data_IF_511641406389
#
_entry.id   IF_511641406389
#
_cell.length_a   1.000
_cell.length_b   1.000
_cell.length_c   1.000
_cell.angle_alpha   90.00
_cell.angle_beta   90.00
_cell.angle_gamma   90.00
#
_symmetry.space_group_name_H-M   'P 1'
#
loop_
_entity.id
_entity.type
_entity.pdbx_description
1 polymer ?
#
# COMPACT_ATOMS: atom_id res chain seq x y z
N UNK A 1 26.03 24.41 27.20
CA UNK A 1 26.37 22.60 27.10
C UNK A 1 24.66 22.29 26.23
N UNK A 2 25.15 22.52 24.27
CA UNK A 2 23.39 22.20 23.84
C UNK A 2 23.69 20.78 23.92
N UNK A 3 22.93 19.74 23.91
CA UNK A 3 22.27 18.53 23.54
C UNK A 3 21.85 18.85 22.43
N UNK A 4 21.91 19.13 21.51
CA UNK A 4 21.05 18.75 20.00
C UNK A 4 20.80 17.30 20.21
N UNK A 5 19.67 17.34 20.73
CA UNK A 5 18.92 15.93 20.21
C UNK A 5 18.93 15.57 18.49
N UNK A 6 18.99 15.44 18.09
CA UNK A 6 19.33 14.81 16.66
C UNK A 6 17.76 13.84 16.53
N UNK A 7 16.62 14.21 16.86
CA UNK A 7 15.39 13.37 16.77
C UNK A 7 15.66 12.68 15.09
N UNK A 8 15.64 11.47 15.55
CA UNK A 8 15.38 10.72 14.22
C UNK A 8 14.16 11.17 13.24
N UNK A 9 13.90 12.13 12.37
CA UNK A 9 13.42 12.17 11.96
C UNK A 9 12.26 11.27 10.90
N UNK A 10 11.23 10.92 10.85
CA UNK A 10 10.24 10.12 10.09
C UNK A 10 10.66 10.13 8.89
N UNK A 11 10.66 8.96 8.05
CA UNK A 11 10.99 8.95 6.73
C UNK A 11 9.60 8.91 6.19
N UNK A 12 8.48 8.97 6.71
CA UNK A 12 7.11 9.52 6.52
C UNK A 12 6.62 11.13 6.20
N UNK A 13 6.21 11.84 4.98
CA UNK A 13 5.71 13.29 4.72
C UNK A 13 4.82 13.28 6.12
N UNK A 14 5.08 14.64 6.65
CA UNK A 14 3.41 15.66 7.09
C UNK A 14 2.37 14.96 6.89
N UNK A 15 1.30 14.69 7.50
CA UNK A 15 0.01 13.95 6.73
C UNK A 15 -0.80 15.70 6.85
N UNK A 16 -0.24 16.58 5.98
CA UNK A 16 -1.58 17.84 5.50
C UNK A 16 -2.23 17.32 4.39
N UNK A 17 -3.18 18.30 4.05
CA UNK A 17 -4.08 18.61 2.78
C UNK A 17 -3.22 17.60 1.40
N UNK A 18 -2.21 18.65 1.66
CA UNK A 18 -1.27 18.49 0.58
C UNK A 18 -0.84 17.36 0.11
N UNK A 19 -0.62 16.04 1.28
CA UNK A 19 -0.44 14.63 1.56
C UNK A 19 -1.51 14.46 0.69
N UNK A 20 -2.56 13.99 1.33
CA UNK A 20 -3.86 13.48 0.45
C UNK A 20 -3.98 13.87 -0.38
N UNK A 21 -4.12 14.85 -1.04
CA UNK A 21 -4.39 15.30 -2.91
C UNK A 21 -3.18 14.31 -3.61
N UNK A 22 -1.90 14.27 -3.41
CA UNK A 22 -1.27 13.99 -3.88
C UNK A 22 -1.22 12.42 -3.49
N UNK A 23 -1.33 11.83 -2.32
CA UNK A 23 -1.89 10.37 -1.86
C UNK A 23 -3.03 9.71 -2.98
N UNK A 24 -4.15 10.62 -3.23
CA UNK A 24 -5.09 10.43 -4.09
C UNK A 24 -4.35 10.30 -5.39
N UNK A 25 -3.98 10.85 -6.14
CA UNK A 25 -3.46 11.14 -7.28
C UNK A 25 -2.62 9.66 -7.11
N UNK A 26 -1.04 9.72 -6.83
CA UNK A 26 -0.94 8.49 -6.48
C UNK A 26 -0.90 7.22 -6.64
N UNK A 27 -2.54 7.20 -5.17
CA UNK A 27 -2.93 5.91 -5.69
C UNK A 27 -3.68 5.33 -6.52
N UNK A 28 -4.36 6.23 -7.71
CA UNK A 28 -5.09 6.14 -8.70
C UNK A 28 -4.22 6.09 -9.85
N UNK A 29 -3.15 6.17 -10.07
CA UNK A 29 -1.94 6.10 -11.25
C UNK A 29 -1.44 5.03 -10.73
N UNK A 30 -1.03 4.65 -9.75
CA UNK A 30 -0.88 2.94 -9.45
C UNK A 30 -1.62 1.60 -9.32
N UNK A 31 -3.20 2.30 -9.60
CA UNK A 31 -4.16 1.20 -9.86
C UNK A 31 -4.46 1.15 -11.21
N UNK A 32 -4.54 2.52 -11.80
CA UNK A 32 -4.63 2.54 -13.15
C UNK A 32 -3.65 1.92 -14.06
N UNK A 33 -2.14 1.64 -13.37
CA UNK A 33 -1.27 1.33 -14.35
C UNK A 33 -0.97 -0.20 -13.99
N UNK A 34 -1.43 -0.81 -13.10
CA UNK A 34 -1.90 -2.02 -12.86
C UNK A 34 -3.03 -2.79 -13.88
N UNK A 35 -3.86 -2.00 -14.20
CA UNK A 35 -4.97 -2.69 -14.61
C UNK A 35 -4.26 -2.55 -16.07
N UNK A 36 -3.72 -1.44 -16.95
CA UNK A 36 -3.03 -1.26 -18.22
C UNK A 36 -1.99 -2.70 -18.26
N UNK A 37 -1.25 -2.68 -17.45
CA UNK A 37 -0.06 -4.36 -17.36
C UNK A 37 -0.82 -5.13 -17.19
N UNK A 38 -1.84 -5.44 -16.72
CA UNK A 38 -2.95 -6.82 -16.45
C UNK A 38 -3.60 -7.47 -17.64
N UNK A 39 -4.59 -5.84 -17.89
CA UNK A 39 -5.42 -5.87 -18.66
C UNK A 39 -5.33 -5.70 -19.78
N UNK A 40 -4.70 -4.33 -20.13
CA UNK A 40 -4.91 -4.09 -21.90
C UNK A 40 -3.35 -4.74 -21.98
N UNK A 41 -2.01 -4.67 -21.65
CA UNK A 41 -1.27 -5.46 -22.30
C UNK A 41 -1.39 -7.08 -21.98
N UNK A 42 -2.81 -7.35 -21.51
CA UNK A 42 -2.77 -8.74 -21.61
C UNK A 42 -1.71 -10.10 -20.98
N UNK A 43 -0.88 -9.22 -19.74
CA UNK A 43 -0.57 -10.21 -19.22
C UNK A 43 -0.68 -11.32 -18.56
N UNK A 44 -1.96 -10.67 -17.75
CA UNK A 44 -2.99 -11.39 -16.72
C UNK A 44 -2.43 -10.87 -15.21
N UNK A 45 -3.14 -10.64 -14.42
CA UNK A 45 -2.91 -10.56 -13.11
C UNK A 45 -1.68 -11.16 -11.89
N UNK A 46 -1.34 -12.27 -12.48
CA UNK A 46 -0.73 -12.99 -11.91
C UNK A 46 0.84 -12.35 -12.00
N UNK A 47 1.37 -12.19 -13.31
CA UNK A 47 2.32 -11.48 -13.96
C UNK A 47 2.89 -10.28 -13.58
N UNK A 48 1.40 -9.79 -13.71
CA UNK A 48 1.81 -8.24 -12.74
C UNK A 48 1.73 -8.12 -11.41
N UNK A 49 1.55 -8.74 -10.69
CA UNK A 49 1.86 -9.04 -9.63
C UNK A 49 3.01 -9.22 -9.10
N UNK A 50 3.61 -10.31 -9.61
CA UNK A 50 5.13 -10.63 -9.43
C UNK A 50 6.01 -9.02 -10.10
N UNK A 51 5.60 -8.29 -11.11
CA UNK A 51 6.79 -7.44 -11.60
C UNK A 51 6.71 -6.73 -10.31
N UNK A 52 5.38 -6.06 -10.24
CA UNK A 52 5.00 -5.11 -9.49
C UNK A 52 5.75 -5.22 -8.31
N UNK A 53 5.63 -6.41 -7.31
CA UNK A 53 6.07 -6.86 -6.32
C UNK A 53 7.61 -6.94 -6.02
N UNK A 54 8.38 -6.97 -7.08
CA UNK A 54 9.62 -6.77 -7.19
C UNK A 54 9.92 -5.63 -7.00
N UNK A 55 9.19 -4.27 -7.70
CA UNK A 55 9.47 -3.08 -8.50
C UNK A 55 9.19 -2.90 -6.64
N UNK A 56 8.42 -3.11 -5.96
CA UNK A 56 7.68 -2.74 -4.88
C UNK A 56 8.50 -3.30 -3.84
N UNK A 57 9.37 -4.17 -3.87
CA UNK A 57 9.87 -4.96 -2.58
C UNK A 57 11.38 -4.32 -3.08
N UNK A 58 12.16 -3.85 -4.11
CA UNK A 58 13.31 -2.68 -4.93
C UNK A 58 13.18 -1.15 -4.13
N UNK A 59 11.75 -1.31 -4.36
CA UNK A 59 11.42 0.35 -3.88
C UNK A 59 11.62 0.68 -1.89
N UNK A 60 11.12 -0.30 -1.58
CA UNK A 60 11.08 -0.54 0.21
C UNK A 60 12.61 -0.34 0.20
N UNK A 61 13.02 -1.31 -0.35
CA UNK A 61 15.03 -1.78 -0.02
C UNK A 61 15.44 -0.38 0.24
N UNK A 62 15.33 0.56 -0.40
CA UNK A 62 15.88 1.70 -1.35
C UNK A 62 15.43 2.48 0.07
N UNK A 63 14.24 2.95 0.19
CA UNK A 63 13.43 3.68 1.43
C UNK A 63 14.24 3.36 2.60
N UNK A 64 14.70 2.09 3.16
CA UNK A 64 15.04 1.20 4.33
C UNK A 64 16.95 1.65 4.22
N UNK A 65 17.35 1.54 3.05
CA UNK A 65 18.77 2.12 2.68
C UNK A 65 18.64 3.38 3.14
N UNK A 66 17.88 4.84 2.69
CA UNK A 66 18.30 6.04 2.45
C UNK A 66 18.11 6.32 4.19
N UNK A 67 18.89 7.30 3.95
CA UNK A 67 19.19 7.68 5.60
C UNK A 67 18.20 8.98 5.88
N UNK A 68 17.47 9.31 5.18
CA UNK A 68 16.86 10.36 5.39
C UNK A 68 15.44 10.54 4.55
N UNK A 69 14.69 11.44 4.71
CA UNK A 69 13.47 11.05 4.06
C UNK A 69 13.44 12.06 1.95
N UNK A 70 13.57 10.97 1.07
CA UNK A 70 13.21 11.36 0.27
C UNK A 70 11.85 11.12 -0.46
N UNK A 71 11.59 12.51 -1.02
CA UNK A 71 9.86 12.73 -1.53
C UNK A 71 9.57 11.62 -2.51
N UNK A 72 10.56 11.84 -3.86
CA UNK A 72 10.46 10.85 -4.76
C UNK A 72 10.39 9.43 -4.63
N UNK A 73 11.16 8.73 -3.74
CA UNK A 73 11.57 7.48 -3.40
C UNK A 73 10.31 7.02 -2.31
N UNK A 74 9.90 7.79 -1.93
CA UNK A 74 8.75 7.72 -0.72
C UNK A 74 7.22 7.51 -1.86
N UNK A 75 7.24 8.51 -2.62
CA UNK A 75 5.94 8.59 -3.61
C UNK A 75 6.19 7.43 -4.82
N UNK A 76 7.21 7.23 -4.87
CA UNK A 76 7.32 6.06 -5.99
C UNK A 76 6.98 4.57 -5.34
N UNK A 77 7.33 4.46 -3.76
CA UNK A 77 7.01 3.29 -3.22
C UNK A 77 5.43 3.26 -3.21
N UNK A 78 4.65 4.43 -2.58
CA UNK A 78 3.36 4.34 -2.53
C UNK A 78 2.84 4.12 -3.72
N UNK A 79 3.20 4.29 -5.28
CA UNK A 79 2.73 4.09 -6.33
C UNK A 79 2.47 2.48 -6.55
N UNK A 80 3.85 2.07 -6.37
CA UNK A 80 4.35 0.71 -6.54
C UNK A 80 3.79 -0.14 -5.90
N UNK A 81 2.97 -0.06 -4.42
CA UNK A 81 2.52 -0.63 -3.29
C UNK A 81 1.28 -0.35 -3.66
N UNK A 82 0.46 0.03 -4.28
CA UNK A 82 -0.91 0.37 -4.83
C UNK A 82 -1.21 -0.47 -5.85
N UNK A 83 0.28 -0.51 -6.92
CA UNK A 83 -0.12 -1.36 -7.87
C UNK A 83 0.21 -2.58 -7.40
N UNK A 84 0.54 -3.52 -6.97
CA UNK A 84 0.89 -4.51 -5.96
C UNK A 84 0.01 -4.86 -5.63
N UNK A 85 -0.64 -3.89 -4.84
CA UNK A 85 -2.09 -3.78 -3.43
C UNK A 85 -2.87 -4.75 -5.21
N UNK A 86 -3.68 -3.65 -6.34
CA UNK A 86 -4.77 -3.58 -7.27
C UNK A 86 -4.14 -5.15 -7.90
N UNK A 87 -3.42 -5.26 -8.63
CA UNK A 87 -3.13 -6.51 -9.69
C UNK A 87 -3.19 -7.70 -8.42
N UNK A 88 -2.75 -7.78 -6.84
CA UNK A 88 -2.37 -9.01 -6.50
C UNK A 88 -3.99 -9.11 -6.19
N UNK A 89 -4.65 -8.00 -5.30
CA UNK A 89 -6.59 -8.50 -5.03
C UNK A 89 -7.38 -8.48 -6.45
N UNK A 90 -6.95 -8.25 -7.46
CA UNK A 90 -7.61 -8.91 -8.78
C UNK A 90 -7.66 -10.24 -8.98
N UNK A 91 -6.19 -10.88 -8.96
CA UNK A 91 -5.63 -12.07 -8.90
C UNK A 91 -6.45 -13.53 -7.58
N UNK A 92 -6.87 -12.36 -6.87
CA UNK A 92 -7.02 -13.36 -5.71
C UNK A 92 -8.69 -13.54 -5.88
N UNK A 93 -9.23 -12.66 -6.48
CA UNK A 93 -10.70 -12.55 -6.43
C UNK A 93 -11.26 -12.93 -7.70
N UNK A 94 -10.66 -12.52 -8.88
CA UNK A 94 -10.77 -13.01 -10.14
C UNK A 94 -10.02 -14.23 -10.84
N UNK A 95 -9.34 -14.15 -10.27
CA UNK A 95 -8.24 -15.50 -10.75
C UNK A 95 -8.56 -17.03 -10.03
N UNK A 96 -8.64 -16.77 -8.43
CA UNK A 96 -8.11 -17.77 -7.26
C UNK A 96 -10.16 -18.15 -7.42
N UNK A 97 -10.82 -17.69 -7.49
CA UNK A 97 -11.88 -17.15 -7.69
C UNK A 97 -12.23 -17.46 -6.10
N UNK A 98 -11.50 -16.60 -4.97
CA UNK A 98 -11.95 -16.47 -3.60
C UNK A 98 -13.11 -15.56 -3.62
N UNK A 99 -13.56 -14.91 -4.57
CA UNK A 99 -15.08 -13.75 -4.55
C UNK A 99 -14.59 -12.64 -3.90
N UNK A 100 -14.68 -11.46 -3.90
CA UNK A 100 -14.31 -9.99 -3.39
C UNK A 100 -14.96 -10.30 -1.94
N UNK A 101 -15.93 -11.10 -1.35
CA UNK A 101 -15.79 -10.83 0.38
C UNK A 101 -15.20 -11.69 0.92
N UNK A 102 -14.52 -13.00 0.43
CA UNK A 102 -13.52 -14.19 0.72
C UNK A 102 -11.64 -12.68 0.90
N UNK A 103 -12.06 -12.60 -0.51
CA UNK A 103 -10.32 -11.29 -1.16
C UNK A 103 -10.50 -10.55 0.59
N UNK A 104 -11.57 -9.57 0.53
CA UNK A 104 -12.00 -8.69 1.59
C UNK A 104 -11.43 -9.05 2.52
N UNK A 105 -11.90 -10.20 3.52
CA UNK A 105 -12.05 -10.99 4.88
C UNK A 105 -10.84 -11.19 5.46
N UNK A 106 -10.24 -11.93 4.40
CA UNK A 106 -8.73 -12.47 4.00
C UNK A 106 -7.56 -10.81 4.58
N UNK A 107 -7.38 -10.56 3.28
CA UNK A 107 -7.29 -8.34 3.28
C UNK A 107 -7.60 -8.53 4.65
N UNK A 108 -7.98 -8.01 4.75
CA UNK A 108 -8.66 -7.30 7.02
C UNK A 108 -7.87 -8.37 7.55
N UNK A 109 -7.82 -9.17 7.49
CA UNK A 109 -7.10 -10.20 8.71
C UNK A 109 -6.04 -10.40 8.50
N UNK A 110 -5.15 -9.72 7.52
CA UNK A 110 -3.51 -9.81 7.09
C UNK A 110 -3.24 -8.42 7.94
N UNK A 111 -4.19 -7.19 6.99
CA UNK A 111 -4.15 -5.92 7.80
C UNK A 111 -3.71 -5.69 9.74
N UNK A 112 -5.02 -6.13 10.14
CA UNK A 112 -5.15 -6.46 11.53
C UNK A 112 -3.79 -6.85 12.17
N UNK A 113 -3.37 -8.28 11.89
CA UNK A 113 -1.78 -8.90 12.04
C UNK A 113 -1.38 -8.16 11.59
N UNK A 114 -0.73 -7.60 10.57
CA UNK A 114 0.19 -6.54 10.60
C UNK A 114 0.31 -5.69 11.59
N UNK A 115 -0.77 -4.61 11.62
CA UNK A 115 -0.97 -3.39 12.81
C UNK A 115 -0.46 -4.28 14.27
N UNK A 116 -1.28 -5.24 14.20
CA UNK A 116 -0.70 -6.09 15.48
C UNK A 116 0.82 -6.77 15.93
N UNK A 117 1.15 -7.19 15.28
CA UNK A 117 2.46 -7.43 15.04
C UNK A 117 3.45 -6.72 15.33
N UNK A 118 2.96 -5.61 14.42
CA UNK A 118 3.82 -3.83 14.70
C UNK A 118 3.48 -3.30 16.01
N UNK A 119 2.36 -3.00 16.39
CA UNK A 119 2.10 -3.18 18.02
C UNK A 119 3.09 -3.74 19.54
N UNK A 120 2.94 -4.92 18.95
CA UNK A 120 3.34 -6.37 20.05
C UNK A 120 5.12 -5.85 19.71
N UNK A 121 5.27 -5.86 18.40
CA UNK A 121 7.15 -5.93 18.35
C UNK A 121 7.82 -4.28 18.71
N UNK A 122 7.19 -3.58 18.87
CA UNK A 122 7.60 -1.42 18.55
C UNK A 122 6.95 -0.81 19.75
N UNK A 123 5.40 -1.47 20.55
CA UNK A 123 5.26 -1.10 21.56
C UNK A 123 4.35 0.16 21.32
N UNK A 124 4.26 0.61 19.83
CA UNK A 124 3.58 1.76 19.88
C UNK A 124 3.05 2.06 17.78
N UNK A 125 1.88 2.05 17.28
CA UNK A 125 1.79 2.37 16.03
C UNK A 125 1.76 3.57 15.82
N UNK A 126 3.19 4.01 15.69
CA UNK A 126 3.28 5.83 14.93
C UNK A 126 4.14 6.05 13.36
N UNK A 127 3.50 6.70 13.24
CA UNK A 127 4.28 6.97 11.85
C UNK A 127 5.49 8.16 12.40
N UNK A 128 5.36 8.76 13.19
CA UNK A 128 6.48 9.67 14.20
C UNK A 128 7.77 8.73 14.34
N UNK A 129 7.80 7.65 14.54
CA UNK A 129 8.52 6.73 14.86
C UNK A 129 9.15 5.75 13.71
N UNK A 130 8.59 6.16 12.33
CA UNK A 130 9.09 5.55 10.97
C UNK A 130 10.18 5.63 10.77
N UNK A 131 11.33 5.46 11.28
CA UNK A 131 12.71 5.95 11.07
C UNK A 131 13.76 4.69 11.37
N UNK A 132 13.71 3.83 11.96
CA UNK A 132 14.20 2.23 12.16
C UNK A 132 14.15 1.80 11.23
N UNK A 133 14.61 0.25 10.66
CA UNK A 133 14.30 -0.38 9.70
C UNK A 133 13.25 -1.35 10.03
N UNK A 134 13.30 -1.61 11.27
CA UNK A 134 11.79 -2.88 11.66
C UNK A 134 10.96 -1.94 11.08
N UNK A 135 10.75 -0.72 12.03
CA UNK A 135 9.58 0.16 11.79
C UNK A 135 8.97 0.44 10.40
N UNK A 136 9.75 1.23 9.80
CA UNK A 136 9.65 1.31 7.98
C UNK A 136 9.02 -0.44 7.68
N UNK A 137 9.67 -1.57 7.86
CA UNK A 137 9.32 -2.71 7.41
C UNK A 137 7.63 -2.93 7.60
N UNK A 138 7.16 -2.88 9.21
CA UNK A 138 6.06 -2.85 9.53
C UNK A 138 5.22 -1.61 8.59
N UNK A 139 5.54 -0.58 8.78
CA UNK A 139 4.90 0.76 7.80
C UNK A 139 5.08 0.03 6.16
N UNK A 140 5.50 -0.60 5.62
CA UNK A 140 5.49 -0.40 3.91
C UNK A 140 4.38 -1.73 4.18
N UNK A 141 4.48 -2.84 4.83
CA UNK A 141 4.00 -3.61 4.44
C UNK A 141 2.23 -3.80 5.43
N UNK A 142 2.41 -2.75 6.00
CA UNK A 142 0.84 -2.46 6.62
C UNK A 142 0.06 -1.21 5.41
N UNK A 143 1.20 -0.80 4.76
CA UNK A 143 0.78 -0.01 3.60
C UNK A 143 0.14 -0.84 2.50
N UNK A 144 0.90 -2.09 2.47
CA UNK A 144 0.53 -3.16 0.92
C UNK A 144 -0.62 -3.36 1.76
N UNK A 145 -1.17 -4.04 2.21
CA UNK A 145 -2.41 -4.50 2.87
C UNK A 145 -3.47 -3.58 3.30
N UNK A 146 -3.55 -1.91 3.16
CA UNK A 146 -4.09 -1.38 3.24
C UNK A 146 -4.62 -1.08 1.96
N UNK A 147 -3.72 -0.69 1.21
CA UNK A 147 -3.90 -0.42 -0.37
C UNK A 147 -4.27 -1.42 -1.17
N UNK A 148 -4.61 -2.78 -0.60
CA UNK A 148 -5.33 -3.89 -1.24
C UNK A 148 -6.35 -3.96 -1.22
N UNK A 149 -6.41 -4.24 0.36
CA UNK A 149 -8.13 -3.82 0.49
C UNK A 149 -9.02 -2.96 0.67
N UNK A 150 -8.22 -1.68 0.57
CA UNK A 150 -8.58 -0.56 -0.93
C UNK A 150 -9.23 -0.69 -1.73
N UNK A 151 -8.80 -1.50 -2.62
CA UNK A 151 -9.19 -2.20 -4.12
C UNK A 151 -10.19 -3.38 -3.60
N UNK A 152 -9.96 -4.08 -3.48
CA UNK A 152 -10.79 -5.11 -2.92
C UNK A 152 -12.13 -4.70 -2.10
N UNK A 153 -12.32 -3.32 -1.61
CA UNK A 153 -13.25 -3.43 -1.08
C UNK A 153 -14.48 -2.09 -2.04
N UNK A 154 -13.77 -1.53 -2.86
CA UNK A 154 -14.01 -0.90 -3.65
C UNK A 154 -14.55 -1.46 -4.71
N UNK A 155 -13.92 -2.93 -5.48
CA UNK A 155 -14.67 -3.10 -6.18
C UNK A 155 -16.21 -4.64 -5.71
N UNK A 156 -15.76 -4.61 -4.53
CA UNK A 156 -17.06 -5.48 -3.92
C UNK A 156 -18.59 -4.55 -3.76
N UNK A 157 -18.03 -3.36 -3.09
CA UNK A 157 -19.15 -2.35 -2.97
C UNK A 157 -19.63 -1.35 -4.40
N UNK A 158 -18.51 -1.32 -5.42
CA UNK A 158 -19.18 -1.43 -7.03
C UNK A 158 -20.17 -2.23 -7.33
N UNK A 159 -19.39 -3.33 -7.43
CA UNK A 159 -19.96 -4.54 -7.99
C UNK A 159 -20.77 -5.30 -7.40
N UNK A 160 -20.57 -6.09 -6.10
CA UNK A 160 -21.43 -6.97 -5.05
C UNK A 160 -22.44 -5.99 -4.26
N UNK A 161 -22.07 -5.49 -4.00
CA UNK A 161 -23.17 -4.34 -3.09
C UNK A 161 -24.03 -3.18 -4.09
N UNK A 162 -24.05 -3.53 -5.71
CA UNK A 162 -24.49 -2.72 -6.77
C UNK A 162 -24.77 -1.23 -6.85
N UNK A 163 -23.09 -0.94 -6.36
CA UNK A 163 -23.26 0.96 -6.25
C UNK A 163 -22.61 1.31 -7.31
N UNK A 164 -22.01 0.37 -7.89
CA UNK A 164 -21.24 1.25 -9.19
C UNK A 164 -19.96 1.75 -8.29
N UNK A 165 -19.42 2.26 -9.52
CA UNK A 165 -17.64 2.69 -9.31
C UNK A 165 -17.97 3.90 -9.04
N UNK A 166 -19.29 4.41 -9.36
CA UNK A 166 -19.37 6.08 -8.98
C UNK A 166 -20.31 6.43 -7.33
N UNK A 167 -20.93 5.55 -7.38
CA UNK A 167 -21.26 5.03 -5.51
C UNK A 167 -20.15 4.69 -4.61
N UNK A 168 -19.53 3.61 -5.08
CA UNK A 168 -18.55 3.36 -4.08
C UNK A 168 -17.42 4.48 -3.91
N UNK A 169 -17.44 5.26 -4.80
CA UNK A 169 -15.96 6.35 -4.43
C UNK A 169 -16.82 7.60 -3.94
N UNK A 170 -17.67 7.28 -3.29
CA UNK A 170 -18.91 8.59 -2.01
C UNK A 170 -18.81 7.74 -0.87
#
# INVERSE_FOLDING_TARGET
MNTTTEGHLSKVPEVTLVFWVIKIAATTFGETAGDAVSMSLNLGYLIGTVIFAAIFVGAVGAQIAAKRFQPFLYWTTIIASTTVGTTFADFADRSLGIGYTGGTSILLALLLTSLYAWYRTLGSISIDTVSSPKAEIFYWVTIMFSQTLGTALGDWTADSAGLGYAGAAL
#
